data_IF_029560730591
#
_entry.id   IF_029560730591
#
_cell.length_a   1.000
_cell.length_b   1.000
_cell.length_c   1.000
_cell.angle_alpha   90.00
_cell.angle_beta   90.00
_cell.angle_gamma   90.00
#
_symmetry.space_group_name_H-M   'P 1'
#
loop_
_entity.id
_entity.type
_entity.pdbx_description
1 polymer ?
#
# COMPACT_ATOMS: atom_id res chain seq x y z
N UNK A 1 -0.02 19.77 30.33
CA UNK A 1 0.13 19.10 29.41
C UNK A 1 -1.16 18.70 28.71
N UNK A 2 -1.50 19.60 27.76
CA UNK A 2 -2.31 19.88 26.56
C UNK A 2 -2.44 18.17 25.95
N UNK A 3 -4.11 17.87 27.20
CA UNK A 3 -5.33 16.77 26.37
C UNK A 3 -5.76 17.45 24.96
N UNK A 4 -5.01 17.05 24.03
CA UNK A 4 -5.54 17.43 22.55
C UNK A 4 -6.67 17.00 22.32
N UNK A 5 -7.79 17.35 22.10
CA UNK A 5 -9.35 17.74 21.87
C UNK A 5 -9.41 15.60 21.83
N UNK A 6 -9.67 15.34 22.55
CA UNK A 6 -9.99 13.77 22.60
C UNK A 6 -11.46 13.46 22.09
N UNK A 7 -11.40 13.26 20.41
CA UNK A 7 -12.83 13.37 19.99
C UNK A 7 -13.23 12.14 19.73
N UNK A 8 -14.56 12.04 20.14
CA UNK A 8 -15.36 10.46 20.28
C UNK A 8 -15.09 9.77 18.73
N UNK A 9 -15.09 10.40 17.29
CA UNK A 9 -14.68 10.11 16.39
C UNK A 9 -13.22 9.54 16.46
N UNK A 10 -12.74 10.26 16.58
CA UNK A 10 -11.00 9.48 16.45
C UNK A 10 -10.84 8.33 17.27
N UNK A 11 -11.41 8.30 18.35
CA UNK A 11 -11.33 7.08 19.35
C UNK A 11 -12.29 6.06 18.43
N UNK A 12 -13.26 6.14 17.59
CA UNK A 12 -13.74 4.84 17.58
C UNK A 12 -13.25 5.08 15.75
N UNK A 13 -12.63 5.74 15.23
CA UNK A 13 -11.35 5.21 13.90
C UNK A 13 -10.17 4.47 14.59
N UNK A 14 -10.02 4.64 15.31
CA UNK A 14 -8.31 4.11 15.80
C UNK A 14 -8.86 2.71 16.07
N UNK A 15 -10.15 2.84 17.18
CA UNK A 15 -10.30 1.36 17.45
C UNK A 15 -10.06 0.03 16.33
N UNK A 16 -10.77 0.66 15.15
CA UNK A 16 -10.53 -0.57 13.84
C UNK A 16 -9.52 -0.12 12.71
N UNK A 17 -8.21 -1.01 12.74
CA UNK A 17 -7.09 -0.32 11.63
C UNK A 17 -8.06 -0.41 10.44
N UNK A 18 -8.71 -1.23 9.89
CA UNK A 18 -9.72 -1.20 8.85
C UNK A 18 -10.36 0.33 8.25
N UNK A 19 -10.92 0.95 9.77
CA UNK A 19 -11.26 2.12 9.76
C UNK A 19 -10.70 3.29 9.33
N UNK A 20 -9.35 3.45 9.68
CA UNK A 20 -8.37 4.57 9.99
C UNK A 20 -7.84 4.42 8.46
N UNK A 21 -7.76 3.08 7.55
CA UNK A 21 -7.73 2.72 6.24
C UNK A 21 -8.65 3.40 5.47
N UNK A 22 -9.82 2.91 5.77
CA UNK A 22 -10.86 3.17 4.92
C UNK A 22 -11.21 5.15 4.48
N UNK A 23 -10.75 5.47 5.63
CA UNK A 23 -10.95 6.78 6.16
C UNK A 23 -9.69 7.63 5.31
N UNK A 24 -8.92 7.28 5.73
CA UNK A 24 -7.68 7.64 4.61
C UNK A 24 -7.85 7.86 3.28
N UNK A 25 -8.18 6.35 2.98
CA UNK A 25 -8.96 6.13 1.41
C UNK A 25 -9.65 7.22 0.84
N UNK A 26 -10.66 7.26 1.57
CA UNK A 26 -11.71 8.72 1.18
C UNK A 26 -10.73 9.80 1.09
N UNK A 27 -10.22 10.47 2.12
CA UNK A 27 -9.62 11.36 2.37
C UNK A 27 -8.17 11.18 0.84
N UNK A 28 -7.43 10.57 0.93
CA UNK A 28 -6.87 10.69 -0.11
C UNK A 28 -7.72 10.80 -1.73
N UNK A 29 -8.70 9.61 -1.91
CA UNK A 29 -9.82 10.00 -2.90
C UNK A 29 -10.13 11.55 -3.32
N UNK A 30 -11.14 12.53 -2.23
CA UNK A 30 -11.56 13.45 -2.03
C UNK A 30 -10.49 14.63 -2.59
N UNK A 31 -9.14 14.84 -1.98
CA UNK A 31 -8.39 15.15 -2.46
C UNK A 31 -7.58 15.56 -3.59
N UNK A 32 -7.47 14.10 -4.39
CA UNK A 32 -7.22 14.04 -5.58
C UNK A 32 -7.91 14.79 -6.42
N UNK A 33 -9.52 14.37 -6.41
CA UNK A 33 -10.38 14.66 -6.76
C UNK A 33 -10.82 16.08 -6.97
N UNK A 34 -10.67 16.87 -5.93
CA UNK A 34 -10.55 18.75 -5.73
C UNK A 34 -9.26 18.79 -6.72
N UNK A 35 -7.84 18.30 -6.38
CA UNK A 35 -6.86 19.07 -7.34
C UNK A 35 -6.99 18.47 -8.49
N UNK A 36 -7.55 17.56 -9.31
CA UNK A 36 -7.81 17.54 -10.71
C UNK A 36 -8.63 17.95 -11.06
N UNK A 37 -10.05 18.64 -10.28
CA UNK A 37 -10.88 19.81 -10.86
C UNK A 37 -10.50 20.92 -11.06
N UNK A 38 -9.83 21.30 -9.85
CA UNK A 38 -9.28 22.72 -9.96
C UNK A 38 -8.35 22.84 -11.18
N UNK A 39 -7.26 21.82 -11.06
CA UNK A 39 -6.54 21.32 -11.74
C UNK A 39 -7.36 21.94 -13.86
N UNK A 40 -8.29 21.33 -14.29
CA UNK A 40 -8.41 20.84 -15.25
C UNK A 40 -9.89 22.42 -15.49
N UNK A 41 -10.60 22.59 -14.64
CA UNK A 41 -11.91 23.51 -14.68
C UNK A 41 -11.79 24.92 -14.42
N UNK A 42 -10.61 25.17 -13.02
CA UNK A 42 -9.67 26.27 -12.96
C UNK A 42 -8.86 26.75 -13.69
N UNK A 43 -7.68 26.18 -13.99
CA UNK A 43 -6.35 26.10 -14.26
C UNK A 43 -6.43 26.23 -16.35
N UNK A 44 -7.85 25.43 -16.63
CA UNK A 44 -7.99 25.31 -18.17
C UNK A 44 -6.69 24.10 -18.09
N UNK A 45 -6.28 23.39 -17.84
CA UNK A 45 -5.55 22.53 -18.03
C UNK A 45 -6.12 20.79 -18.91
N UNK A 46 -5.92 20.77 -19.85
CA UNK A 46 -6.73 19.80 -20.56
C UNK A 46 -5.88 18.23 -19.47
N UNK A 47 -7.38 17.54 -19.63
CA UNK A 47 -7.66 16.19 -18.66
C UNK A 47 -6.56 15.30 -19.15
N UNK A 48 -6.60 15.02 -20.30
CA UNK A 48 -5.39 13.73 -20.30
C UNK A 48 -3.87 14.35 -20.08
N UNK A 49 -3.44 15.75 -20.66
CA UNK A 49 -2.31 16.32 -20.20
C UNK A 49 -2.11 16.04 -18.83
N UNK A 50 -3.04 16.78 -17.90
CA UNK A 50 -3.48 16.63 -16.01
C UNK A 50 -2.49 15.29 -15.95
N UNK A 51 -3.60 13.88 -16.36
CA UNK A 51 -3.65 12.79 -16.16
C UNK A 51 -1.95 12.60 -16.72
N UNK A 52 -1.39 12.56 -17.72
CA UNK A 52 -0.33 12.20 -18.01
C UNK A 52 0.94 12.97 -17.53
N UNK A 53 1.34 13.95 -16.67
CA UNK A 53 2.00 14.28 -16.13
C UNK A 53 1.59 13.61 -14.30
N UNK A 54 0.96 13.78 -14.17
CA UNK A 54 0.65 13.00 -12.53
C UNK A 54 0.83 11.44 -12.55
N UNK A 55 0.15 10.69 -13.89
CA UNK A 55 1.03 9.23 -14.23
C UNK A 55 2.66 9.13 -13.76
N UNK A 56 2.91 10.49 -14.55
CA UNK A 56 4.77 10.31 -14.74
C UNK A 56 5.62 10.45 -13.59
N UNK A 57 4.47 11.57 -12.79
CA UNK A 57 5.52 11.61 -11.51
C UNK A 57 5.32 10.20 -10.13
N UNK A 58 3.82 10.34 -10.71
CA UNK A 58 3.41 9.28 -9.06
C UNK A 58 3.88 8.09 -9.70
N UNK A 59 3.48 7.73 -11.15
CA UNK A 59 4.04 6.33 -12.06
C UNK A 59 5.35 5.91 -11.28
N UNK A 60 6.84 6.75 -11.68
CA UNK A 60 7.65 6.46 -10.92
C UNK A 60 7.91 6.31 -9.91
N UNK A 61 7.11 7.07 -8.56
CA UNK A 61 6.90 6.54 -7.74
C UNK A 61 7.02 5.41 -6.82
N UNK A 62 5.54 5.01 -7.36
CA UNK A 62 4.91 3.84 -7.72
C UNK A 62 5.50 2.74 -7.80
N UNK A 63 6.11 2.26 -8.85
CA UNK A 63 7.02 1.83 -9.45
C UNK A 63 8.58 1.43 -8.38
N UNK A 64 9.05 2.43 -7.79
CA UNK A 64 10.17 2.26 -7.36
C UNK A 64 9.71 2.15 -5.65
N UNK A 65 9.17 3.39 -4.94
CA UNK A 65 9.05 2.66 -3.62
C UNK A 65 8.10 1.76 -3.45
N UNK A 66 6.91 1.70 -4.47
CA UNK A 66 5.95 0.42 -4.18
C UNK A 66 6.77 -0.92 -4.15
N UNK A 67 6.95 -1.27 -4.85
CA UNK A 67 8.13 -2.44 -5.12
C UNK A 67 9.30 -2.54 -3.72
N UNK A 68 9.32 -1.40 -3.33
CA UNK A 68 10.58 -1.71 -2.20
C UNK A 68 9.82 -1.47 -0.60
N UNK A 69 9.02 -1.09 -1.07
CA UNK A 69 7.49 -1.32 -0.10
C UNK A 69 6.48 -2.33 0.41
N UNK A 70 6.45 -3.13 -0.84
CA UNK A 70 6.35 -4.77 -0.89
C UNK A 70 7.23 -5.95 -0.46
N UNK A 71 8.61 -5.15 -0.61
CA UNK A 71 9.63 -6.51 -0.63
C UNK A 71 9.77 -5.72 1.08
N UNK A 72 9.67 -5.13 1.58
CA UNK A 72 10.02 -4.34 2.96
C UNK A 72 8.81 -5.45 3.76
N UNK A 73 7.72 -5.62 3.65
CA UNK A 73 6.60 -6.02 4.23
C UNK A 73 6.79 -7.65 4.56
N UNK A 74 7.36 -8.14 3.36
CA UNK A 74 7.67 -9.75 3.85
C UNK A 74 8.59 -9.85 5.02
N UNK A 75 10.05 -9.06 5.10
CA UNK A 75 10.89 -9.78 6.05
C UNK A 75 9.78 -9.12 7.55
N UNK A 76 9.30 -7.85 7.38
CA UNK A 76 8.37 -7.35 8.70
C UNK A 76 7.51 -8.39 8.91
N UNK A 77 6.67 -9.22 7.94
CA UNK A 77 5.89 -10.12 8.66
C UNK A 77 6.07 -11.46 8.96
N UNK A 78 7.53 -11.60 8.69
CA UNK A 78 8.10 -12.76 9.05
C UNK A 78 8.40 -12.59 10.33
N UNK A 79 9.39 -11.48 10.22
CA UNK A 79 9.64 -11.16 12.21
C UNK A 79 8.53 -11.41 13.35
N UNK A 80 7.62 -10.71 12.45
CA UNK A 80 6.07 -10.58 12.97
C UNK A 80 5.57 -12.48 13.56
N UNK A 81 6.12 -13.00 12.35
CA UNK A 81 5.66 -14.55 12.83
C UNK A 81 6.12 -15.27 13.80
N UNK A 82 8.25 -14.82 13.45
CA UNK A 82 8.99 -15.43 14.03
C UNK A 82 8.46 -15.10 15.87
N UNK A 83 8.18 -13.72 16.22
CA UNK A 83 7.84 -13.25 17.57
C UNK A 83 6.60 -13.96 18.14
N UNK A 84 5.52 -14.38 17.54
CA UNK A 84 5.03 -15.15 17.69
C UNK A 84 5.08 -16.48 17.93
N UNK A 85 5.91 -17.26 17.43
CA UNK A 85 6.09 -18.64 17.10
C UNK A 85 7.20 -18.97 18.60
N UNK A 86 8.43 -17.84 19.15
CA UNK A 86 9.15 -18.13 20.00
C UNK A 86 8.53 -17.95 21.26
N UNK A 87 8.82 -19.25 22.33
CA UNK A 87 7.70 -19.41 23.27
C UNK A 87 9.00 -18.73 24.49
N UNK A 88 10.63 -18.84 24.02
CA UNK A 88 11.48 -18.20 25.25
C UNK A 88 11.38 -16.95 24.87
N UNK A 89 11.09 -16.39 26.45
CA UNK A 89 11.50 -14.76 26.63
C UNK A 89 12.28 -13.94 26.07
N UNK A 90 13.32 -14.25 26.36
CA UNK A 90 14.83 -13.87 26.11
C UNK A 90 14.57 -13.38 24.67
N UNK A 91 14.48 -14.55 23.49
CA UNK A 91 14.43 -14.61 22.46
C UNK A 91 13.26 -13.75 21.60
N UNK A 92 12.40 -13.58 22.13
CA UNK A 92 11.01 -12.79 22.08
C UNK A 92 11.73 -11.48 22.04
N UNK A 93 11.68 -10.89 23.58
CA UNK A 93 12.51 -9.51 23.05
C UNK A 93 13.72 -9.09 22.08
N UNK A 94 14.45 -9.71 21.97
CA UNK A 94 15.75 -9.36 21.20
C UNK A 94 14.53 -9.55 19.38
N UNK A 95 13.88 -10.30 19.17
CA UNK A 95 12.54 -10.39 18.01
C UNK A 95 11.80 -8.88 18.05
N UNK A 96 10.84 -8.48 18.93
CA UNK A 96 10.95 -7.27 19.82
C UNK A 96 12.07 -5.73 19.48
N UNK A 97 13.22 -6.60 19.18
CA UNK A 97 14.62 -5.42 19.38
C UNK A 97 14.22 -4.21 18.15
N UNK A 98 14.97 -3.11 18.52
CA UNK A 98 14.71 -1.92 17.57
C UNK A 98 14.76 -1.58 15.92
N UNK A 99 16.02 -2.66 15.54
CA UNK A 99 15.85 -3.02 14.29
C UNK A 99 14.64 -3.68 13.79
N UNK A 100 13.56 -4.71 14.16
CA UNK A 100 12.90 -5.79 14.33
C UNK A 100 11.56 -4.55 13.83
N UNK A 101 11.47 -3.90 15.22
CA UNK A 101 10.49 -2.61 15.48
C UNK A 101 10.60 -1.76 14.27
N UNK A 102 12.00 -1.36 13.57
CA UNK A 102 12.25 -0.29 12.95
C UNK A 102 11.57 -0.75 10.99
N UNK A 103 12.06 -2.18 10.72
CA UNK A 103 11.25 -2.11 9.63
C UNK A 103 10.05 -2.19 9.43
N UNK A 104 9.45 -3.17 10.67
CA UNK A 104 8.07 -2.87 10.72
C UNK A 104 7.18 -1.60 10.22
N UNK A 105 8.04 -0.77 10.98
CA UNK A 105 7.14 0.89 11.04
C UNK A 105 7.70 1.38 9.61
N UNK A 106 8.86 0.86 9.09
CA UNK A 106 9.14 1.59 7.71
C UNK A 106 8.56 1.01 6.28
N UNK A 107 7.94 -0.22 6.50
CA UNK A 107 7.56 -1.48 5.80
C UNK A 107 5.97 -0.98 5.94
N UNK A 108 5.32 -0.13 6.86
CA UNK A 108 3.88 -0.13 7.70
C UNK A 108 3.73 1.06 7.29
N UNK A 109 4.61 2.18 7.11
CA UNK A 109 4.39 3.70 6.48
C UNK A 109 4.68 3.72 4.90
N UNK A 110 5.92 2.86 4.20
CA UNK A 110 5.90 3.43 2.59
C UNK A 110 4.80 2.30 2.37
N UNK A 111 4.24 1.02 2.91
CA UNK A 111 2.84 0.41 1.81
C UNK A 111 1.80 1.60 2.39
N UNK A 112 2.04 2.33 3.27
CA UNK A 112 0.51 3.41 3.46
C UNK A 112 1.08 4.55 2.18
N UNK A 113 1.83 4.76 1.90
CA UNK A 113 2.33 6.10 1.57
C UNK A 113 1.76 5.25 -0.36
N UNK A 114 2.48 4.38 -0.43
CA UNK A 114 2.16 3.45 -2.12
C UNK A 114 0.50 3.55 -2.33
N UNK A 115 0.17 3.25 -1.10
CA UNK A 115 -1.40 2.47 -1.41
C UNK A 115 -2.13 4.24 -1.42
N UNK A 116 -1.88 5.23 -0.62
CA UNK A 116 -2.26 6.55 -0.61
C UNK A 116 -1.90 6.68 -2.43
N UNK A 117 -0.86 7.30 -3.49
CA UNK A 117 -0.54 7.30 -4.25
C UNK A 117 -1.02 6.36 -5.44
N UNK A 118 -1.58 5.18 -5.00
CA UNK A 118 -2.50 4.37 -5.91
C UNK A 118 -3.75 5.10 -6.24
N UNK A 119 -4.17 5.30 -5.07
CA UNK A 119 -5.64 5.85 -4.48
C UNK A 119 -5.91 7.20 -5.19
N UNK A 120 -4.69 7.95 -5.23
CA UNK A 120 -4.66 9.12 -6.12
C UNK A 120 -4.46 8.94 -7.12
N UNK A 121 -4.03 8.25 -8.30
CA UNK A 121 -3.51 7.85 -9.28
C UNK A 121 -5.37 7.65 -10.02
N UNK A 122 -5.69 6.70 -8.89
CA UNK A 122 -6.84 6.17 -9.59
C UNK A 122 -7.90 6.83 -9.65
N UNK A 123 -8.77 7.97 -8.78
CA UNK A 123 -9.50 8.61 -8.27
C UNK A 123 -9.26 9.24 -8.99
N UNK A 124 -8.37 9.66 -9.97
CA UNK A 124 -7.58 11.07 -10.96
C UNK A 124 -8.19 10.54 -12.33
N UNK A 125 -7.99 9.28 -12.10
CA UNK A 125 -7.92 8.69 -13.83
C UNK A 125 -9.54 8.15 -13.98
N UNK A 126 -10.45 8.52 -12.93
CA UNK A 126 -11.98 8.14 -13.60
C UNK A 126 -12.14 9.66 -13.35
N UNK A 127 -12.16 10.52 -12.44
CA UNK A 127 -12.48 12.09 -12.97
C UNK A 127 -11.90 12.27 -14.78
N UNK A 128 -10.97 11.85 -15.10
CA UNK A 128 -10.49 12.35 -16.31
C UNK A 128 -11.49 11.47 -17.47
N UNK A 129 -11.58 10.42 -17.02
CA UNK A 129 -12.40 9.46 -18.20
C UNK A 129 -13.79 10.29 -18.28
N UNK A 130 -14.67 10.60 -16.84
CA UNK A 130 -15.68 11.20 -16.98
C UNK A 130 -15.65 12.67 -17.92
N UNK A 131 -14.56 13.29 -18.02
CA UNK A 131 -14.52 13.92 -18.82
C UNK A 131 -13.62 14.29 -20.39
N UNK A 132 -13.52 13.17 -20.68
CA UNK A 132 -13.11 12.42 -21.74
C UNK A 132 -14.06 11.43 -22.97
N UNK A 133 -14.32 11.89 -24.38
CA UNK A 133 -15.05 11.04 -25.01
C UNK A 133 -13.95 10.02 -25.05
N UNK A 134 -14.45 8.46 -24.66
CA UNK A 134 -13.28 7.34 -24.49
C UNK A 134 -13.96 6.52 -26.09
N UNK A 135 -12.96 6.17 -26.82
CA UNK A 135 -13.09 5.41 -28.18
C UNK A 135 -13.61 4.02 -28.09
N UNK A 136 -14.55 3.18 -28.70
CA UNK A 136 -14.81 2.13 -28.92
C UNK A 136 -13.69 0.89 -28.84
N UNK A 137 -12.21 1.36 -29.22
CA UNK A 137 -11.08 0.48 -29.59
C UNK A 137 -10.34 0.95 -28.17
N UNK A 138 -10.85 1.99 -27.30
CA UNK A 138 -9.98 1.83 -26.01
C UNK A 138 -10.33 1.52 -24.40
N UNK A 139 -11.50 0.89 -24.93
CA UNK A 139 -12.23 0.51 -23.49
C UNK A 139 -11.34 -0.69 -23.18
N UNK A 140 -10.39 -1.50 -23.80
CA UNK A 140 -10.26 -2.33 -23.25
C UNK A 140 -9.15 -2.31 -22.27
N UNK A 141 -8.14 -1.65 -22.87
CA UNK A 141 -6.91 -0.98 -22.65
C UNK A 141 -7.64 0.33 -21.16
N UNK A 142 -8.92 1.33 -21.28
CA UNK A 142 -9.42 1.81 -19.45
C UNK A 142 -9.54 0.29 -18.52
N UNK A 143 -10.73 -0.70 -18.94
CA UNK A 143 -10.56 -1.73 -17.94
C UNK A 143 -9.21 -2.31 -17.31
N UNK A 144 -8.30 -2.99 -18.40
CA UNK A 144 -6.67 -3.51 -18.30
C UNK A 144 -6.11 -2.55 -17.16
N UNK A 145 -6.08 -1.55 -17.07
CA UNK A 145 -5.54 -0.51 -16.25
C UNK A 145 -6.47 -0.26 -15.35
N UNK A 146 -7.37 0.07 -15.32
CA UNK A 146 -8.48 0.22 -14.37
C UNK A 146 -8.44 -1.55 -13.15
N UNK A 147 -8.25 -1.98 -13.82
CA UNK A 147 -8.54 -3.79 -13.35
C UNK A 147 -7.14 -3.44 -12.61
N UNK A 148 -6.11 -3.65 -12.92
CA UNK A 148 -4.45 -3.47 -12.58
C UNK A 148 -4.83 -2.89 -11.35
N UNK A 149 -4.97 -1.15 -11.25
CA UNK A 149 -4.77 -0.30 -10.30
C UNK A 149 -5.72 -0.69 -9.45
N UNK A 150 -6.91 -1.67 -9.53
CA UNK A 150 -7.77 -1.75 -8.31
C UNK A 150 -7.08 -2.90 -7.54
N UNK A 151 -6.40 -4.04 -8.21
CA UNK A 151 -5.88 -5.19 -7.82
C UNK A 151 -4.23 -4.98 -6.43
N UNK A 152 -4.04 -3.39 -7.22
CA UNK A 152 -2.96 -2.65 -6.70
C UNK A 152 -2.84 -2.43 -5.30
N UNK A 153 -4.18 -1.55 -5.44
CA UNK A 153 -5.12 -1.20 -4.25
C UNK A 153 -5.11 -2.15 -3.29
N UNK A 154 -5.86 -3.08 -3.54
CA UNK A 154 -6.24 -4.10 -2.74
C UNK A 154 -4.99 -4.86 -2.15
N UNK A 155 -4.22 -5.32 -3.00
CA UNK A 155 -2.56 -6.33 -2.41
C UNK A 155 -2.01 -5.12 -1.61
N UNK A 156 -1.53 -3.69 -1.84
CA UNK A 156 -0.85 -3.11 -0.84
C UNK A 156 -1.91 -2.51 0.56
N UNK A 157 -2.89 -2.57 0.21
CA UNK A 157 -4.17 -2.46 1.03
C UNK A 157 -4.03 -3.60 2.17
N UNK A 158 -4.21 -4.84 1.51
CA UNK A 158 -3.79 -6.15 2.67
C UNK A 158 -2.55 -6.09 3.02
N UNK A 159 -1.75 -6.36 2.71
CA UNK A 159 -0.47 -5.99 3.06
C UNK A 159 -0.12 -5.47 4.14
N UNK A 160 -0.28 -4.00 4.03
CA UNK A 160 -0.28 -3.02 5.15
C UNK A 160 -1.49 -2.96 6.30
N UNK A 161 -2.43 -3.79 5.95
CA UNK A 161 -3.33 -4.21 7.02
C UNK A 161 -2.57 -5.42 8.11
N UNK A 162 -2.13 -6.06 7.78
CA UNK A 162 -1.27 -7.61 7.57
C UNK A 162 0.12 -7.23 8.65
N UNK A 163 0.43 -6.01 8.35
CA UNK A 163 2.13 -5.78 8.47
C UNK A 163 1.68 -4.50 10.17
N UNK A 164 0.38 -4.07 9.84
CA UNK A 164 -0.06 -3.35 11.07
C UNK A 164 -1.15 -3.95 12.07
N UNK A 165 -1.45 -4.86 11.99
CA UNK A 165 -2.49 -5.37 12.91
C UNK A 165 -1.55 -6.11 14.09
N UNK A 166 -2.00 -6.37 15.09
CA UNK A 166 -1.46 -6.58 16.15
C UNK A 166 -1.54 -8.51 16.13
N UNK A 167 -2.12 -9.59 15.80
CA UNK A 167 -2.05 -10.42 15.36
C UNK A 167 -0.69 -11.33 14.29
N UNK A 168 -0.74 -12.28 14.90
CA UNK A 168 0.36 -13.55 13.65
C UNK A 168 -0.42 -13.52 12.48
N UNK A 169 0.46 -13.50 11.22
CA UNK A 169 -0.40 -13.68 9.82
C UNK A 169 -1.14 -14.92 9.59
N UNK A 170 -1.80 -14.41 8.65
CA UNK A 170 -2.97 -16.08 8.45
C UNK A 170 -2.11 -17.11 7.81
N UNK A 171 -0.94 -16.97 7.59
CA UNK A 171 -0.18 -18.01 6.94
C UNK A 171 0.20 -19.18 8.29
N UNK A 172 0.99 -18.13 9.28
CA UNK A 172 1.14 -19.23 10.49
C UNK A 172 -0.18 -19.45 11.19
N UNK A 173 -1.17 -18.46 10.93
CA UNK A 173 -2.60 -19.24 11.93
C UNK A 173 -3.20 -20.67 10.91
N UNK A 174 -2.36 -20.85 9.84
CA UNK A 174 -2.81 -22.20 8.46
C UNK A 174 -2.27 -22.86 9.30
N UNK A 175 -0.67 -22.83 8.88
CA UNK A 175 0.48 -23.85 8.67
C UNK A 175 0.58 -24.28 10.26
N UNK A 176 1.20 -23.53 11.44
CA UNK A 176 1.13 -23.69 12.67
C UNK A 176 2.48 -24.38 12.68
N UNK A 177 3.41 -24.39 11.62
CA UNK A 177 4.44 -25.22 11.84
C UNK A 177 5.77 -24.63 11.41
N UNK A 178 6.69 -24.08 12.16
CA UNK A 178 7.41 -23.19 11.60
C UNK A 178 8.74 -23.80 10.13
N UNK A 179 8.90 -24.63 10.05
CA UNK A 179 9.23 -25.51 9.48
C UNK A 179 9.01 -25.24 8.15
N UNK A 180 7.80 -25.23 7.82
CA UNK A 180 6.73 -25.06 6.34
C UNK A 180 7.16 -23.03 6.34
N UNK A 181 6.85 -22.54 7.48
CA UNK A 181 6.76 -20.83 7.59
C UNK A 181 8.08 -20.17 6.40
N UNK A 182 9.09 -20.54 7.48
CA UNK A 182 10.66 -20.15 7.07
C UNK A 182 10.92 -20.74 5.28
N UNK A 183 10.67 -21.59 4.66
CA UNK A 183 10.88 -21.49 3.33
C UNK A 183 9.94 -21.06 2.28
N UNK A 184 8.39 -21.06 2.96
CA UNK A 184 7.58 -20.36 2.16
C UNK A 184 7.73 -18.59 1.98
N UNK A 185 8.24 -18.43 3.27
CA UNK A 185 8.88 -17.01 3.61
C UNK A 185 9.99 -16.64 2.62
N UNK A 186 11.23 -17.38 2.54
CA UNK A 186 12.16 -17.05 1.92
C UNK A 186 11.82 -17.28 -0.30
N UNK A 187 11.07 -18.15 -0.07
CA UNK A 187 10.08 -18.38 -1.47
C UNK A 187 10.12 -17.09 -2.27
N UNK A 188 8.77 -16.56 -1.06
CA UNK A 188 8.53 -15.17 -1.87
C UNK A 188 9.65 -14.33 -1.72
N UNK A 189 10.02 -13.78 -0.86
CA UNK A 189 11.22 -13.34 -0.85
C UNK A 189 12.95 -13.37 -1.93
N UNK A 190 12.69 -14.30 -2.45
CA UNK A 190 12.81 -14.98 -3.28
C UNK A 190 12.91 -14.48 -5.00
N UNK A 191 11.63 -14.53 -4.49
CA UNK A 191 10.66 -14.77 -6.06
C UNK A 191 10.38 -12.97 -6.37
N UNK A 192 10.13 -12.65 -5.07
CA UNK A 192 10.09 -10.90 -5.03
C UNK A 192 11.46 -10.37 -5.75
N UNK A 193 12.34 -10.63 -5.13
CA UNK A 193 14.09 -10.22 -5.27
C UNK A 193 13.85 -10.35 -6.80
N UNK A 194 13.74 -11.86 -7.42
CA UNK A 194 13.90 -12.07 -8.94
C UNK A 194 13.56 -11.33 -10.13
N UNK A 195 11.91 -10.65 -9.45
CA UNK A 195 11.27 -10.34 -10.12
C UNK A 195 11.92 -9.12 -10.30
N UNK A 196 12.48 -8.04 -8.77
CA UNK A 196 12.73 -6.91 -9.21
C UNK A 196 14.19 -6.49 -9.97
N UNK A 197 14.94 -8.04 -10.10
CA UNK A 197 16.02 -7.81 -10.42
C UNK A 197 16.34 -8.00 -12.14
N UNK A 198 14.66 -8.75 -12.37
CA UNK A 198 14.60 -9.00 -13.89
C UNK A 198 13.75 -7.95 -14.54
N UNK A 199 13.22 -6.89 -13.71
CA UNK A 199 12.74 -5.89 -14.08
C UNK A 199 13.68 -4.70 -14.43
N UNK A 200 13.57 -4.60 -16.04
CA UNK A 200 14.71 -3.63 -16.55
C UNK A 200 14.19 -2.20 -15.60
N UNK A 201 15.27 -1.54 -14.39
CA UNK A 201 15.44 -0.10 -14.37
C UNK A 201 14.91 0.62 -15.58
N UNK A 202 14.09 0.77 -16.17
CA UNK A 202 13.95 1.80 -17.38
C UNK A 202 14.31 2.61 -16.93
N UNK A 203 15.62 3.29 -17.76
CA UNK A 203 16.52 4.45 -17.35
C UNK A 203 15.63 5.55 -18.39
#
# INVERSE_FOLDING_TARGET
MMATDKNDFDDWLKEKLYRDLLFRAVVWASISVLAAYYAIDALGIKPLDYFDRMQQSLGRMINGLGSVSLLLCLPALFFKDLEASVQKPKSREFMKGRVAGFVRRLAGDLSLWSLGALITVFSSFILVLSRVEVKCTDYAAVVSFSSTLLVLICAIGVMNFLVRRVGPSPILQLTRNLKLLVPAYLICMAAFMYVGYKSPMSS
#
